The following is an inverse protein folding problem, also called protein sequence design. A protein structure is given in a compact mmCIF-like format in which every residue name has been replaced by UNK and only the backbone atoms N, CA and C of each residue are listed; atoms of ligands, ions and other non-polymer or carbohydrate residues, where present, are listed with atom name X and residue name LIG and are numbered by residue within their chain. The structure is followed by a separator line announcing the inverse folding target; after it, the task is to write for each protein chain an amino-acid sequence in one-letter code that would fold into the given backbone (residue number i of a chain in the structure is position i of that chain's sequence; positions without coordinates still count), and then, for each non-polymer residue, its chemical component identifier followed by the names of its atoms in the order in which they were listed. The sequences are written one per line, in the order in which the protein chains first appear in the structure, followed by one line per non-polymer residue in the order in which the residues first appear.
data_IF_216389870694
#
_entry.id   IF_216389870694
#
_cell.length_a   1.000
_cell.length_b   1.000
_cell.length_c   1.000
_cell.angle_alpha   90.00
_cell.angle_beta   90.00
_cell.angle_gamma   90.00
#
_symmetry.space_group_name_H-M   'P 1'
#
loop_
_entity.id
_entity.type
_entity.pdbx_description
1 polymer ?
#
# COMPACT_ATOMS: atom_id res chain seq x y z
N UNK A 1 -44.25 -4.24 14.99
CA UNK A 1 -43.04 -4.86 16.12
C UNK A 1 -43.54 -5.35 17.28
N UNK A 2 -42.96 -6.51 17.58
CA UNK A 2 -43.12 -6.82 19.05
C UNK A 2 -41.99 -6.02 19.42
N UNK A 3 -42.28 -5.94 20.89
CA UNK A 3 -41.39 -4.98 21.75
C UNK A 3 -41.69 -5.85 22.79
N UNK A 4 -40.56 -5.92 24.30
CA UNK A 4 -40.48 -6.43 25.47
C UNK A 4 -42.09 -6.15 26.15
N UNK A 5 -42.74 -4.78 25.79
CA UNK A 5 -43.79 -4.38 25.89
C UNK A 5 -45.18 -4.65 25.59
N UNK A 6 -44.87 -4.98 24.25
CA UNK A 6 -46.22 -5.66 23.70
C UNK A 6 -47.04 -6.61 24.56
N UNK A 7 -48.29 -6.03 24.69
CA UNK A 7 -48.96 -6.97 25.89
C UNK A 7 -49.75 -8.04 24.46
N UNK A 8 -49.70 -9.11 25.31
CA UNK A 8 -50.19 -10.41 24.67
C UNK A 8 -51.95 -10.89 24.72
N UNK A 9 -52.30 -10.65 24.15
CA UNK A 9 -53.80 -11.22 24.44
C UNK A 9 -54.65 -11.99 23.61
N UNK A 10 -53.42 -12.57 22.54
CA UNK A 10 -53.94 -14.04 21.98
C UNK A 10 -52.85 -14.66 20.92
N UNK A 11 -53.12 -15.27 21.07
CA UNK A 11 -51.59 -16.66 20.15
C UNK A 11 -51.03 -15.64 18.83
N UNK A 12 -49.83 -15.84 18.97
CA UNK A 12 -49.05 -14.74 17.96
C UNK A 12 -47.66 -15.51 17.83
N UNK A 13 -47.18 -15.47 16.68
CA UNK A 13 -45.84 -15.58 15.95
C UNK A 13 -45.08 -14.14 15.76
N UNK A 14 -43.86 -14.25 16.03
CA UNK A 14 -42.91 -13.64 15.65
C UNK A 14 -42.14 -14.08 14.82
N UNK A 15 -41.94 -13.07 13.66
CA UNK A 15 -41.22 -13.82 12.42
C UNK A 15 -39.82 -12.98 13.12
N UNK A 16 -38.84 -13.81 12.74
CA UNK A 16 -37.01 -13.95 13.13
C UNK A 16 -36.33 -14.15 12.02
N UNK A 17 -36.18 -13.07 11.96
CA UNK A 17 -35.23 -13.00 10.58
C UNK A 17 -33.51 -13.47 10.88
N UNK A 18 -32.91 -14.46 10.60
CA UNK A 18 -31.66 -14.65 11.14
C UNK A 18 -30.86 -14.24 9.80
N UNK A 19 -30.01 -13.57 9.54
CA UNK A 19 -29.19 -13.21 8.20
C UNK A 19 -27.77 -13.57 8.79
N UNK A 20 -27.51 -15.05 8.42
CA UNK A 20 -25.90 -15.28 8.25
C UNK A 20 -25.40 -14.90 6.78
N UNK A 21 -24.08 -14.17 7.49
CA UNK A 21 -22.86 -13.02 6.90
C UNK A 21 -22.02 -14.26 7.14
N UNK A 22 -21.29 -14.23 5.84
CA UNK A 22 -19.66 -14.95 5.72
C UNK A 22 -18.49 -14.32 6.19
N UNK A 23 -19.12 -12.63 6.63
CA UNK A 23 -18.17 -11.44 6.93
C UNK A 23 -18.67 -10.40 7.94
N UNK A 24 -17.57 -10.05 8.40
CA UNK A 24 -17.88 -8.87 9.34
C UNK A 24 -18.10 -7.57 8.50
N UNK A 25 -18.89 -6.74 9.01
CA UNK A 25 -18.61 -5.14 8.29
C UNK A 25 -18.43 -4.01 9.08
N UNK A 26 -17.41 -3.12 8.76
CA UNK A 26 -17.40 -1.99 9.67
C UNK A 26 -17.48 -0.96 8.63
N UNK A 27 -18.89 0.20 9.37
CA UNK A 27 -18.76 1.31 8.53
C UNK A 27 -18.61 2.26 9.10
N UNK A 28 -18.16 2.44 10.59
CA UNK A 28 -17.99 3.48 10.84
C UNK A 28 -16.66 3.28 12.51
N UNK A 29 -16.25 3.93 12.95
CA UNK A 29 -14.96 3.75 14.47
C UNK A 29 -15.53 2.73 15.08
N UNK A 30 -16.96 2.99 15.57
CA UNK A 30 -17.60 2.32 16.27
C UNK A 30 -17.57 0.92 16.08
N UNK A 31 -17.96 0.44 14.59
CA UNK A 31 -17.89 -0.75 14.49
C UNK A 31 -16.86 -1.42 14.31
N UNK A 32 -15.41 -0.64 13.76
CA UNK A 32 -13.94 -1.25 14.20
C UNK A 32 -13.79 -1.56 15.75
N UNK A 33 -13.69 -0.30 16.48
CA UNK A 33 -14.04 -0.66 18.44
C UNK A 33 -15.06 -2.35 18.43
N UNK A 34 -15.78 -2.26 17.98
CA UNK A 34 -16.94 -3.68 18.33
C UNK A 34 -16.00 -4.77 17.59
N UNK A 35 -15.13 -4.44 16.80
CA UNK A 35 -14.44 -5.58 15.79
C UNK A 35 -13.14 -5.81 16.87
N UNK A 36 -12.36 -4.92 17.06
CA UNK A 36 -11.25 -5.35 17.89
C UNK A 36 -11.75 -6.00 19.50
N UNK A 37 -12.89 -5.72 19.79
CA UNK A 37 -13.25 -6.68 20.95
C UNK A 37 -13.31 -8.14 20.62
N UNK A 38 -14.34 -8.47 19.56
CA UNK A 38 -14.76 -9.36 18.90
C UNK A 38 -13.44 -10.52 18.87
N UNK A 39 -12.23 -10.06 18.08
CA UNK A 39 -11.44 -10.29 17.92
C UNK A 39 -10.36 -10.65 18.89
N UNK A 40 -10.36 -10.05 19.87
CA UNK A 40 -9.57 -9.90 20.96
C UNK A 40 -9.92 -10.90 22.41
N UNK A 41 -11.31 -10.91 21.94
CA UNK A 41 -12.07 -11.97 23.22
C UNK A 41 -11.97 -13.22 22.73
N UNK A 42 -11.06 -13.56 21.90
CA UNK A 42 -10.75 -15.30 21.20
C UNK A 42 -12.31 -15.56 20.40
N UNK A 43 -13.39 -14.75 20.55
CA UNK A 43 -14.98 -15.29 20.21
C UNK A 43 -14.98 -15.53 18.28
N UNK A 44 -14.07 -14.75 17.62
CA UNK A 44 -14.04 -15.22 16.50
C UNK A 44 -12.78 -14.81 15.50
N UNK A 45 -11.51 -15.28 16.00
CA UNK A 45 -10.17 -14.98 15.81
C UNK A 45 -10.36 -14.65 14.03
N UNK A 46 -10.87 -15.35 13.59
CA UNK A 46 -10.93 -15.69 12.05
C UNK A 46 -11.88 -15.01 10.77
N UNK A 47 -12.95 -14.30 11.92
CA UNK A 47 -14.09 -13.75 11.24
C UNK A 47 -13.29 -12.76 10.06
N UNK A 48 -14.00 -13.11 8.92
CA UNK A 48 -13.89 -12.16 7.34
C UNK A 48 -14.25 -10.80 7.69
N UNK A 49 -13.68 -9.89 7.09
CA UNK A 49 -13.95 -8.69 7.47
C UNK A 49 -13.84 -7.91 6.06
N UNK A 50 -15.10 -6.79 6.35
CA UNK A 50 -15.00 -5.66 4.73
C UNK A 50 -15.52 -4.31 5.47
N UNK A 51 -14.78 -3.30 5.09
CA UNK A 51 -15.19 -1.66 5.22
C UNK A 51 -15.97 -1.47 4.25
N UNK A 52 -17.31 -0.87 4.65
CA UNK A 52 -17.86 -0.39 3.93
C UNK A 52 -17.88 0.98 3.65
N UNK A 53 -17.26 1.64 4.31
CA UNK A 53 -16.86 3.31 3.91
C UNK A 53 -15.58 3.42 4.52
N UNK A 54 -15.03 4.48 4.21
CA UNK A 54 -13.71 5.27 4.45
C UNK A 54 -14.15 5.28 6.19
N UNK A 55 -13.33 5.24 7.24
CA UNK A 55 -13.28 5.56 8.33
C UNK A 55 -12.17 6.41 9.24
N UNK A 56 -12.78 7.23 10.30
CA UNK A 56 -11.84 8.18 11.05
C UNK A 56 -11.67 7.42 12.22
N UNK A 57 -10.64 6.57 13.05
CA UNK A 57 -10.48 6.04 14.37
C UNK A 57 -10.09 7.31 15.11
N UNK A 58 -9.56 8.37 14.93
CA UNK A 58 -9.57 9.41 15.43
C UNK A 58 -8.13 9.15 16.48
N UNK A 59 -7.82 9.63 17.52
CA UNK A 59 -7.39 9.47 18.40
C UNK A 59 -6.66 8.14 19.70
N UNK A 60 -7.86 7.66 19.23
CA UNK A 60 -8.57 6.04 20.40
C UNK A 60 -7.51 4.92 19.56
N UNK A 61 -6.76 4.22 20.27
CA UNK A 61 -5.74 2.94 19.58
C UNK A 61 -6.75 2.16 20.06
N UNK A 62 -7.39 1.33 18.67
CA UNK A 62 -7.53 0.25 18.89
C UNK A 62 -7.50 -0.89 17.99
N UNK A 63 -7.05 -1.83 18.24
CA UNK A 63 -6.27 -2.74 17.38
C UNK A 63 -6.94 -4.07 17.39
N UNK A 64 -6.53 -4.91 16.42
CA UNK A 64 -6.94 -6.46 15.77
C UNK A 64 -6.33 -6.99 16.05
N UNK A 65 -6.47 -7.79 17.13
CA UNK A 65 -5.67 -8.95 17.65
C UNK A 65 -4.69 -8.55 18.34
N UNK A 66 -3.94 -9.49 19.43
CA UNK A 66 -3.17 -9.19 20.70
C UNK A 66 -2.03 -10.07 20.68
N UNK A 67 -1.78 -10.38 21.63
CA UNK A 67 -0.54 -11.01 21.95
C UNK A 67 -0.62 -12.59 22.24
N UNK A 68 -1.95 -12.74 22.26
CA UNK A 68 -2.41 -13.73 22.91
C UNK A 68 -3.61 -14.31 21.91
N UNK A 69 -4.59 -13.34 21.24
CA UNK A 69 -5.61 -13.98 20.21
C UNK A 69 -5.04 -13.40 18.65
N UNK A 70 -4.25 -13.67 18.44
CA UNK A 70 -3.76 -13.38 17.08
C UNK A 70 -4.94 -12.79 15.78
N UNK A 71 -5.09 -12.27 14.77
CA UNK A 71 -5.93 -12.11 13.69
C UNK A 71 -5.49 -13.55 12.69
N UNK A 72 -6.94 -13.86 12.18
CA UNK A 72 -6.34 -14.77 11.09
C UNK A 72 -7.30 -14.96 9.89
N UNK A 73 -8.16 -14.15 9.64
CA UNK A 73 -8.91 -13.81 8.74
C UNK A 73 -8.80 -13.00 7.86
N UNK A 74 -9.58 -12.80 6.97
CA UNK A 74 -8.86 -12.15 5.29
C UNK A 74 -10.01 -10.35 5.87
N UNK A 75 -9.26 -9.49 6.22
CA UNK A 75 -9.64 -8.32 6.32
C UNK A 75 -9.49 -7.21 4.67
N UNK A 76 -11.14 -7.20 4.22
CA UNK A 76 -10.80 -6.57 2.65
C UNK A 76 -11.49 -4.99 3.09
N UNK A 77 -10.29 -4.03 2.62
CA UNK A 77 -10.74 -2.88 2.81
C UNK A 77 -11.74 -2.15 1.61
N UNK A 78 -12.15 -2.93 0.75
CA UNK A 78 -12.95 -2.83 -0.44
C UNK A 78 -12.21 -1.37 -1.41
N UNK A 79 -11.48 -0.74 -1.16
CA UNK A 79 -10.51 0.26 -1.45
C UNK A 79 -10.89 1.76 -0.64
N UNK A 80 -11.12 1.10 0.61
CA UNK A 80 -11.75 2.24 1.18
C UNK A 80 -10.52 2.93 2.07
N UNK A 81 -10.55 3.82 3.10
CA UNK A 81 -8.98 4.73 3.86
C UNK A 81 -9.62 4.26 5.27
N UNK A 82 -8.52 4.09 6.14
CA UNK A 82 -8.49 4.53 7.64
C UNK A 82 -8.01 5.35 7.81
N UNK A 83 -8.07 6.37 8.47
CA UNK A 83 -7.85 7.35 8.77
C UNK A 83 -7.25 7.47 10.79
N UNK A 84 -5.94 7.69 11.06
CA UNK A 84 -5.65 7.50 12.53
C UNK A 84 -4.83 9.18 12.85
N UNK A 85 -4.90 9.19 13.93
CA UNK A 85 -3.91 10.33 14.80
C UNK A 85 -3.78 10.25 16.04
N UNK A 86 -2.78 8.68 15.71
CA UNK A 86 -2.45 7.90 17.17
C UNK A 86 -1.30 8.29 17.58
N UNK A 87 -1.02 8.52 18.85
CA UNK A 87 -0.30 9.24 19.89
C UNK A 87 0.06 8.15 21.06
N UNK A 88 1.26 7.02 20.97
CA UNK A 88 1.06 6.48 21.44
C UNK A 88 2.69 6.44 22.96
N UNK A 89 2.32 6.21 24.07
CA UNK A 89 2.86 7.06 25.42
C UNK A 89 2.50 6.07 26.85
N UNK A 90 3.59 6.08 27.57
CA UNK A 90 2.91 5.34 28.86
C UNK A 90 3.46 3.53 28.15
N UNK A 91 2.03 3.17 28.87
CA UNK A 91 1.66 2.19 28.79
C UNK A 91 0.88 1.55 27.50
N UNK A 92 0.50 2.49 26.86
CA UNK A 92 0.07 1.88 25.17
C UNK A 92 1.46 0.69 24.55
N UNK A 93 0.70 -0.04 24.39
CA UNK A 93 1.77 -0.97 23.86
C UNK A 93 0.91 -1.93 22.06
N UNK A 94 1.88 -2.38 21.52
CA UNK A 94 1.24 -3.03 20.77
C UNK A 94 0.09 -2.29 19.03
N UNK A 95 1.00 -0.91 18.71
CA UNK A 95 0.49 0.10 17.93
C UNK A 95 0.34 -0.17 16.44
N UNK A 96 -0.60 -0.63 16.18
CA UNK A 96 -0.86 -0.74 14.84
C UNK A 96 -2.43 -1.29 14.55
N UNK A 97 -2.56 -1.53 12.86
CA UNK A 97 -4.22 -1.86 13.09
C UNK A 97 -4.08 -3.31 13.31
N UNK A 98 -3.07 -4.20 13.10
CA UNK A 98 -3.23 -5.33 13.29
C UNK A 98 -2.18 -6.10 13.75
N UNK A 99 -1.38 -5.57 15.41
CA UNK A 99 -0.24 -6.21 15.91
C UNK A 99 0.06 -7.50 15.69
N UNK A 100 -0.67 -8.10 16.04
CA UNK A 100 -0.45 -9.44 15.81
C UNK A 100 -1.82 -10.48 14.71
N UNK A 101 -0.82 -11.51 13.60
CA UNK A 101 -1.52 -11.70 13.21
C UNK A 101 -0.54 -12.85 12.43
N UNK A 102 -1.78 -14.09 12.48
CA UNK A 102 -0.66 -15.43 11.52
C UNK A 102 -1.73 -15.50 10.58
N UNK A 103 -1.37 -16.58 9.50
CA UNK A 103 -1.99 -17.16 8.51
C UNK A 103 -3.27 -15.77 7.79
N UNK A 104 -3.16 -14.64 7.68
CA UNK A 104 -4.11 -13.62 7.57
C UNK A 104 -3.69 -12.99 6.42
N UNK A 105 -4.90 -12.44 6.01
CA UNK A 105 -4.93 -11.41 4.05
C UNK A 105 -5.68 -10.38 4.63
N UNK A 106 -4.76 -8.98 4.35
CA UNK A 106 -4.98 -7.49 4.32
C UNK A 106 -5.25 -7.42 2.83
N UNK A 107 -6.14 -6.99 2.22
CA UNK A 107 -6.19 -6.44 1.23
C UNK A 107 -7.04 -5.32 0.87
N UNK A 108 -6.52 -4.84 -0.16
CA UNK A 108 -7.56 -3.11 -0.99
C UNK A 108 -7.80 -2.36 0.19
N UNK A 109 -6.70 -1.87 0.96
CA UNK A 109 -6.65 -1.35 2.22
C UNK A 109 -5.70 -0.09 2.11
N UNK A 110 -6.39 1.18 2.42
CA UNK A 110 -5.34 2.87 2.37
C UNK A 110 -5.21 3.68 4.25
N UNK A 111 -4.35 2.94 4.29
CA UNK A 111 -4.18 4.32 5.73
C UNK A 111 -3.51 5.25 5.77
N UNK A 112 -3.87 6.17 6.04
CA UNK A 112 -3.26 7.43 6.00
C UNK A 112 -3.34 8.23 7.58
N UNK A 113 -2.48 9.19 7.96
CA UNK A 113 -2.91 9.95 9.06
C UNK A 113 -1.39 10.00 9.65
N UNK A 114 -1.26 10.33 10.98
CA UNK A 114 -0.10 10.30 11.56
C UNK A 114 -0.14 9.07 12.44
N UNK A 115 0.99 8.52 12.88
CA UNK A 115 1.38 7.84 14.38
C UNK A 115 2.70 8.08 15.21
N UNK A 116 2.53 8.60 16.56
CA UNK A 116 4.00 9.40 16.95
C UNK A 116 4.40 8.23 18.26
N UNK A 117 5.50 8.59 18.76
CA UNK A 117 5.43 7.60 20.42
C UNK A 117 7.26 7.65 20.39
N UNK A 118 7.51 8.12 22.00
CA UNK A 118 8.42 8.12 22.43
C UNK A 118 9.30 6.92 23.18
N UNK A 119 8.79 5.94 23.14
CA UNK A 119 9.02 4.52 24.13
C UNK A 119 8.51 3.41 23.11
N UNK A 120 7.10 3.34 22.37
CA UNK A 120 6.52 2.21 21.92
C UNK A 120 7.13 1.91 20.23
N UNK A 121 7.59 0.72 19.75
CA UNK A 121 7.52 0.56 18.55
C UNK A 121 6.21 0.81 17.57
N UNK A 122 6.05 1.21 16.26
CA UNK A 122 5.21 1.80 15.48
C UNK A 122 5.11 1.04 13.78
N UNK A 123 3.83 0.74 13.60
CA UNK A 123 4.04 0.09 12.48
C UNK A 123 2.62 0.16 12.11
N UNK A 124 2.31 0.60 10.70
CA UNK A 124 0.64 1.18 10.18
C UNK A 124 -0.06 -0.45 10.33
N UNK A 125 0.27 -1.44 9.59
CA UNK A 125 -0.29 -2.88 9.59
C UNK A 125 -0.04 -3.71 10.87
N UNK A 126 1.16 -3.97 11.04
CA UNK A 126 1.51 -5.41 12.35
C UNK A 126 3.11 -5.29 12.80
N UNK A 127 2.82 -5.54 13.94
CA UNK A 127 4.31 -5.74 14.55
C UNK A 127 4.68 -6.96 14.76
N UNK A 128 4.17 -8.14 14.34
CA UNK A 128 4.38 -9.37 14.17
C UNK A 128 3.33 -10.28 13.48
N UNK A 129 3.90 -10.07 11.97
CA UNK A 129 3.60 -11.26 11.02
C UNK A 129 3.86 -12.76 10.98
N UNK A 130 3.33 -13.61 11.07
CA UNK A 130 3.21 -14.86 11.20
C UNK A 130 2.56 -15.54 10.52
N UNK A 131 3.30 -17.20 10.34
CA UNK A 131 2.44 -17.75 8.90
C UNK A 131 2.55 -17.50 8.05
N UNK A 132 1.39 -17.90 7.04
CA UNK A 132 1.61 -17.36 5.42
C UNK A 132 0.98 -16.43 5.31
N UNK A 133 1.22 -15.05 5.68
CA UNK A 133 0.02 -13.74 5.73
C UNK A 133 0.45 -13.25 4.25
N UNK A 134 -0.65 -12.47 3.62
CA UNK A 134 -0.69 -11.88 2.36
C UNK A 134 -1.10 -10.13 2.73
N UNK A 135 -0.49 -8.86 2.24
CA UNK A 135 -0.94 -7.90 2.45
C UNK A 135 -0.80 -7.60 0.52
N UNK A 136 -1.95 -7.05 -0.04
CA UNK A 136 -2.47 -6.97 -1.27
C UNK A 136 -3.11 -6.10 -1.48
N UNK A 137 -2.61 -4.94 -2.54
CA UNK A 137 -2.91 -3.81 -2.86
C UNK A 137 -3.15 -2.37 -1.43
N UNK A 138 -3.03 -2.85 -0.47
CA UNK A 138 -2.26 -2.27 0.91
C UNK A 138 -1.52 -1.00 0.79
N UNK A 139 -2.10 -0.06 1.11
CA UNK A 139 -1.30 1.37 1.28
C UNK A 139 -0.51 2.27 2.28
N UNK A 140 0.15 2.63 2.97
CA UNK A 140 0.67 3.35 3.73
C UNK A 140 0.91 4.55 3.87
N UNK A 141 0.23 5.52 3.56
CA UNK A 141 0.29 7.23 3.67
C UNK A 141 0.28 7.39 4.87
N UNK A 142 1.23 6.98 6.27
CA UNK A 142 0.88 7.41 7.30
C UNK A 142 2.20 8.05 8.00
N UNK A 143 2.39 9.22 7.87
CA UNK A 143 3.16 10.31 8.81
C UNK A 143 3.89 9.25 10.49
N UNK A 144 4.79 8.92 10.60
CA UNK A 144 5.16 8.00 11.91
C UNK A 144 6.70 8.68 12.38
N UNK A 145 6.68 9.02 13.49
CA UNK A 145 7.17 9.66 14.42
C UNK A 145 7.89 8.81 15.65
N UNK A 146 8.57 8.64 15.76
CA UNK A 146 9.96 7.25 16.75
C UNK A 146 10.64 8.08 17.52
N UNK A 147 10.01 8.60 18.66
CA UNK A 147 11.32 8.98 20.04
C UNK A 147 11.94 7.91 20.68
N UNK A 148 12.03 6.31 20.23
CA UNK A 148 12.09 5.41 21.14
C UNK A 148 13.37 6.05 21.27
N UNK A 149 14.15 5.56 22.75
CA UNK A 149 15.27 5.66 23.32
C UNK A 149 16.05 4.40 23.67
N UNK A 150 14.77 3.45 23.61
CA UNK A 150 15.38 1.79 23.96
C UNK A 150 15.27 0.86 22.77
N UNK A 151 14.76 0.96 21.58
CA UNK A 151 14.63 0.17 20.48
C UNK A 151 15.29 0.77 19.19
N UNK A 152 16.22 0.98 18.54
CA UNK A 152 16.49 0.43 17.28
C UNK A 152 15.81 0.32 15.79
N UNK A 153 14.99 -0.66 16.20
CA UNK A 153 14.10 -1.17 15.47
C UNK A 153 12.67 -1.38 16.10
N UNK A 154 12.55 0.38 15.58
CA UNK A 154 11.36 0.91 16.33
C UNK A 154 10.07 1.63 15.09
N UNK A 155 10.02 1.35 14.30
CA UNK A 155 9.49 1.71 13.27
C UNK A 155 9.30 0.93 11.66
N UNK A 156 8.29 0.72 11.24
CA UNK A 156 7.83 0.55 9.98
C UNK A 156 6.85 0.84 9.32
N UNK A 157 7.00 1.09 8.02
CA UNK A 157 6.02 1.47 6.78
C UNK A 157 4.73 0.67 6.67
N UNK A 158 5.31 -0.56 7.16
CA UNK A 158 4.00 -1.96 7.19
C UNK A 158 4.18 -2.86 8.39
N UNK A 159 5.33 -3.36 8.02
CA UNK A 159 5.39 -4.56 9.02
C UNK A 159 6.54 -4.13 9.88
N UNK A 160 6.52 -3.99 11.66
CA UNK A 160 7.84 -4.50 12.24
C UNK A 160 8.85 -5.47 11.89
N UNK A 161 7.84 -6.12 12.44
CA UNK A 161 9.01 -7.57 12.58
C UNK A 161 8.16 -8.70 11.21
N UNK A 162 9.25 -9.52 10.80
CA UNK A 162 8.69 -10.40 10.45
C UNK A 162 9.45 -12.05 11.03
N UNK A 163 8.23 -12.51 12.00
CA UNK A 163 8.39 -13.44 12.85
C UNK A 163 8.60 -14.63 11.97
N UNK A 164 9.50 -15.74 13.05
CA UNK A 164 10.22 -17.18 12.70
C UNK A 164 9.14 -17.50 11.92
N UNK A 165 9.30 -18.52 11.15
CA UNK A 165 9.19 -19.45 9.71
C UNK A 165 8.27 -19.20 8.93
N UNK A 166 8.20 -17.92 9.30
CA UNK A 166 7.32 -16.78 8.13
C UNK A 166 7.43 -16.68 6.90
N UNK A 167 6.28 -17.05 6.36
CA UNK A 167 6.47 -16.30 4.64
C UNK A 167 4.92 -15.30 4.31
N UNK A 168 5.51 -14.25 4.67
CA UNK A 168 4.93 -12.63 4.17
C UNK A 168 5.21 -12.28 2.79
N UNK A 169 4.02 -12.39 2.25
CA UNK A 169 3.77 -11.91 0.76
C UNK A 169 3.54 -10.36 0.53
N UNK A 170 3.75 -9.46 -0.53
CA UNK A 170 3.44 -8.12 -0.29
C UNK A 170 2.99 -8.15 -1.81
N UNK A 171 2.07 -7.74 -2.38
CA UNK A 171 1.05 -7.28 -3.48
C UNK A 171 1.29 -6.28 -4.22
N UNK A 172 1.20 -5.69 -4.83
CA UNK A 172 0.58 -4.08 -5.34
C UNK A 172 0.93 -3.96 -4.38
N UNK A 173 1.51 -3.32 -3.38
CA UNK A 173 1.38 -2.66 -2.22
C UNK A 173 2.27 -1.01 -2.10
N UNK A 174 2.52 -0.21 -1.27
CA UNK A 174 2.86 1.41 -1.22
C UNK A 174 3.00 1.59 -0.11
N UNK A 175 4.78 1.72 0.41
CA UNK A 175 4.92 2.64 1.47
C UNK A 175 5.23 3.93 1.11
N UNK A 176 3.98 5.42 0.96
CA UNK A 176 4.48 6.46 0.72
C UNK A 176 4.53 7.43 1.88
N UNK A 177 4.27 7.16 2.90
CA UNK A 177 4.36 7.91 4.25
C UNK A 177 5.90 8.42 4.74
N UNK A 178 6.18 9.08 5.52
CA UNK A 178 7.25 9.52 5.92
C UNK A 178 7.62 8.96 7.09
N UNK A 179 8.88 8.33 7.41
CA UNK A 179 8.98 7.62 8.77
C UNK A 179 10.05 8.07 9.46
N UNK A 180 9.97 8.99 10.40
CA UNK A 180 11.13 9.95 11.10
C UNK A 180 11.63 9.37 12.55
N UNK A 181 12.84 9.28 12.55
CA UNK A 181 13.34 9.20 14.12
C UNK A 181 13.82 10.32 14.60
N UNK A 182 13.28 10.56 15.97
CA UNK A 182 13.70 12.31 16.36
C UNK A 182 14.94 12.15 17.47
N UNK A 183 15.33 10.76 18.06
CA UNK A 183 16.51 10.94 18.89
C UNK A 183 17.57 9.77 17.97
N UNK A 184 18.55 9.65 17.87
CA UNK A 184 19.69 8.89 17.48
C UNK A 184 19.46 7.01 17.68
N UNK A 185 19.05 7.06 18.57
CA UNK A 185 18.62 5.10 18.90
C UNK A 185 17.36 5.21 18.11
N UNK A 186 16.12 5.66 17.93
CA UNK A 186 15.16 5.67 16.63
C UNK A 186 15.84 6.01 15.18
N UNK A 187 16.98 6.47 14.91
CA UNK A 187 17.67 6.73 14.04
C UNK A 187 18.39 5.75 13.16
N UNK A 188 18.21 4.40 13.41
CA UNK A 188 19.37 3.45 13.77
C UNK A 188 18.55 1.69 12.71
N UNK A 189 17.46 1.91 13.25
CA UNK A 189 17.41 0.58 12.44
C UNK A 189 15.34 0.15 11.63
N UNK A 190 15.19 1.04 11.02
CA UNK A 190 13.73 1.35 10.65
C UNK A 190 13.84 0.92 9.68
N UNK A 191 12.57 0.39 9.40
CA UNK A 191 11.67 0.01 8.11
C UNK A 191 11.07 0.60 7.07
N UNK A 192 12.07 0.12 5.82
CA UNK A 192 10.23 1.00 4.85
C UNK A 192 9.08 0.59 4.59
N UNK A 193 9.20 -1.29 4.39
CA UNK A 193 8.28 -1.99 4.34
C UNK A 193 8.37 -2.69 5.69
N UNK A 194 9.87 -3.54 5.83
CA UNK A 194 9.56 -4.23 6.69
C UNK A 194 10.88 -3.87 7.70
N UNK A 195 10.73 -3.76 9.07
CA UNK A 195 11.94 -3.37 10.00
C UNK A 195 13.28 -4.36 10.36
N UNK A 196 12.49 -5.57 10.77
CA UNK A 196 13.06 -6.64 11.51
C UNK A 196 12.44 -7.62 10.55
N UNK A 197 13.41 -8.87 10.60
CA UNK A 197 12.94 -10.17 9.82
C UNK A 197 13.83 -11.44 10.37
N UNK A 198 12.93 -12.19 10.96
CA UNK A 198 13.99 -13.84 11.31
C UNK A 198 14.63 -14.51 10.46
N UNK A 199 15.65 -15.41 10.47
CA UNK A 199 16.72 -15.85 9.90
C UNK A 199 15.90 -17.20 8.99
N UNK A 200 15.00 -17.55 9.24
CA UNK A 200 13.71 -19.02 8.51
C UNK A 200 13.11 -18.02 8.17
N UNK A 201 12.60 -16.64 8.04
CA UNK A 201 11.72 -16.25 7.54
C UNK A 201 12.00 -15.53 6.08
N UNK A 202 10.53 -15.44 5.23
CA UNK A 202 10.74 -14.71 4.04
C UNK A 202 9.84 -13.38 3.66
N UNK A 203 10.52 -12.75 2.90
CA UNK A 203 9.15 -11.26 2.43
C UNK A 203 9.95 -11.38 0.68
N UNK A 204 8.33 -11.75 0.74
CA UNK A 204 8.28 -11.20 -1.03
C UNK A 204 7.40 -10.48 -1.00
N UNK A 205 7.74 -9.34 -2.36
CA UNK A 205 7.50 -7.81 -2.66
C UNK A 205 7.60 -8.43 -4.31
N UNK A 206 5.98 -8.39 -4.72
CA UNK A 206 5.86 -8.17 -6.13
C UNK A 206 5.18 -7.22 -6.47
N UNK A 207 5.75 -6.33 -7.34
CA UNK A 207 4.80 -4.92 -7.91
C UNK A 207 4.70 -3.77 -7.32
N UNK A 208 5.88 -4.02 -5.83
CA UNK A 208 5.88 -3.16 -4.83
C UNK A 208 6.83 -1.69 -4.99
N UNK A 209 5.99 -0.49 -4.48
CA UNK A 209 6.52 0.43 -4.76
C UNK A 209 6.96 1.68 -3.09
N UNK A 210 8.23 1.78 -2.98
CA UNK A 210 8.33 2.80 -1.43
C UNK A 210 8.72 4.33 -1.86
N UNK A 211 7.90 5.24 -1.77
CA UNK A 211 8.38 6.88 -2.00
C UNK A 211 8.44 7.38 -0.69
N UNK A 212 8.04 6.68 0.37
CA UNK A 212 8.53 7.74 1.56
C UNK A 212 9.82 8.23 1.63
N UNK A 213 9.70 8.91 3.06
CA UNK A 213 11.20 9.89 3.39
C UNK A 213 11.53 8.61 4.79
N UNK A 214 13.12 8.47 4.66
CA UNK A 214 13.38 7.71 6.16
C UNK A 214 14.55 8.24 6.54
N UNK A 215 14.68 8.63 7.34
CA UNK A 215 16.01 9.25 7.79
C UNK A 215 16.98 8.30 9.13
N UNK A 216 16.19 6.96 8.98
CA UNK A 216 17.70 6.20 9.42
C UNK A 216 18.51 6.01 8.91
N UNK A 217 19.58 6.15 9.57
CA UNK A 217 21.53 5.42 9.02
C UNK A 217 21.37 4.26 8.94
N UNK A 218 20.54 3.02 9.62
CA UNK A 218 20.57 1.86 8.85
C UNK A 218 18.88 1.37 8.61
N UNK A 219 18.96 -0.07 8.31
CA UNK A 219 17.83 -0.50 8.01
C UNK A 219 17.33 -0.51 6.17
N UNK A 220 16.27 -0.72 5.75
CA UNK A 220 16.19 -1.02 4.17
C UNK A 220 14.64 -0.57 3.99
N UNK A 221 15.00 -0.40 2.82
CA UNK A 221 14.05 0.08 1.88
C UNK A 221 12.08 -1.12 2.27
N UNK A 222 12.81 -1.88 1.72
CA UNK A 222 11.89 -3.64 2.11
C UNK A 222 12.05 -3.83 2.66
N UNK A 223 13.05 -4.99 2.54
CA UNK A 223 13.14 -5.72 4.16
C UNK A 223 14.72 -5.98 4.31
N UNK A 224 15.29 -7.02 5.42
CA UNK A 224 16.24 -7.32 5.75
C UNK A 224 16.81 -8.55 4.64
N UNK A 225 16.19 -9.33 4.56
CA UNK A 225 15.92 -10.62 3.02
C UNK A 225 14.95 -10.47 2.06
N UNK A 226 14.73 -9.32 1.35
CA UNK A 226 13.60 -9.33 0.55
C UNK A 226 13.86 -10.61 -0.64
N UNK A 227 12.64 -10.85 -1.04
CA UNK A 227 12.70 -11.25 -2.80
C UNK A 227 11.61 -10.33 -3.52
N UNK A 228 12.47 -9.71 -4.54
CA UNK A 228 12.08 -8.44 -5.08
C UNK A 228 11.69 -8.81 -6.27
N UNK A 229 10.40 -8.55 -6.77
CA UNK A 229 9.81 -8.86 -8.30
C UNK A 229 9.48 -7.30 -8.32
N UNK A 230 10.25 -6.89 -9.28
CA UNK A 230 9.34 -5.44 -9.81
C UNK A 230 9.15 -4.44 -9.07
N UNK A 231 10.00 -4.24 -8.07
CA UNK A 231 9.79 -3.04 -7.10
C UNK A 231 10.85 -2.08 -7.12
N UNK A 232 9.76 -0.90 -6.80
CA UNK A 232 10.79 0.52 -7.21
C UNK A 232 10.90 1.69 -6.10
N UNK A 233 11.82 2.31 -6.05
CA UNK A 233 11.89 2.88 -4.99
C UNK A 233 12.37 4.70 -5.22
N UNK A 234 11.86 5.54 -4.65
CA UNK A 234 12.02 6.99 -4.99
C UNK A 234 13.11 7.32 -3.84
N UNK A 235 13.32 7.52 -2.72
CA UNK A 235 13.82 7.96 -1.80
C UNK A 235 14.79 6.87 -0.77
N UNK A 236 15.98 6.92 -1.61
CA UNK A 236 16.95 6.21 -0.62
C UNK A 236 17.20 6.43 0.66
N UNK A 237 17.56 5.55 1.17
CA UNK A 237 17.85 4.92 2.72
C UNK A 237 18.68 4.05 3.35
N UNK A 238 19.75 4.59 3.82
CA UNK A 238 20.45 3.70 4.21
C UNK A 238 20.79 2.42 3.00
N UNK A 239 20.13 1.26 3.25
CA UNK A 239 20.83 0.13 2.67
C UNK A 239 19.54 0.02 1.19
N UNK A 240 20.33 0.21 0.19
CA UNK A 240 19.01 0.10 -0.74
C UNK A 240 18.77 -0.88 -1.73
N UNK A 241 17.34 -1.14 -1.79
CA UNK A 241 16.67 -2.15 -2.60
C UNK A 241 15.80 -2.00 -3.70
N UNK A 242 15.76 -3.03 -4.66
CA UNK A 242 14.79 -2.07 -5.68
C UNK A 242 15.29 -1.25 -6.81
N UNK A 243 14.52 -0.95 -7.70
CA UNK A 243 15.40 -0.16 -8.90
C UNK A 243 14.60 1.01 -8.49
N UNK A 244 15.55 1.80 -8.46
CA UNK A 244 15.32 3.58 -8.49
C UNK A 244 14.59 4.03 -9.46
N UNK A 245 13.69 4.95 -9.18
CA UNK A 245 12.88 5.66 -9.93
C UNK A 245 13.06 7.64 -9.74
N UNK A 246 12.09 8.25 -10.34
CA UNK A 246 12.12 9.64 -9.97
C UNK A 246 10.97 10.20 -9.94
N UNK A 247 10.70 11.77 -9.30
CA UNK A 247 9.30 11.93 -8.86
C UNK A 247 8.44 12.13 -10.31
N UNK A 248 9.39 12.39 -11.76
CA UNK A 248 9.01 12.69 -12.83
C UNK A 248 8.70 11.32 -13.82
N UNK A 249 9.46 10.22 -13.22
CA UNK A 249 9.12 9.60 -13.66
C UNK A 249 7.51 8.73 -13.27
N UNK A 250 7.48 8.89 -12.17
CA UNK A 250 6.59 8.38 -11.19
C UNK A 250 5.17 9.15 -11.97
N UNK A 251 5.17 10.87 -12.15
CA UNK A 251 4.16 11.33 -12.47
C UNK A 251 3.87 11.40 -14.06
N UNK A 252 5.09 10.63 -14.79
CA UNK A 252 4.53 10.08 -16.67
C UNK A 252 3.93 8.83 -16.57
N UNK A 253 3.46 8.61 -15.79
CA UNK A 253 3.08 7.11 -16.25
C UNK A 253 3.76 6.07 -16.37
N UNK A 254 5.12 6.04 -16.48
CA UNK A 254 6.02 5.48 -16.67
C UNK A 254 5.85 4.21 -15.57
N UNK A 255 6.27 4.83 -14.30
CA UNK A 255 6.07 3.96 -13.19
C UNK A 255 4.61 2.44 -13.07
N UNK A 256 3.59 3.28 -13.35
CA UNK A 256 2.08 2.92 -13.24
C UNK A 256 2.36 1.82 -14.59
N UNK A 257 2.85 1.80 -15.68
CA UNK A 257 2.80 0.81 -16.75
C UNK A 257 4.15 -0.37 -16.16
N UNK A 258 5.12 0.17 -15.60
CA UNK A 258 6.09 -1.20 -15.27
C UNK A 258 5.33 -1.63 -14.22
N UNK A 259 4.84 -1.16 -13.20
CA UNK A 259 4.06 -1.64 -12.65
C UNK A 259 2.97 -2.95 -12.86
N UNK A 260 2.37 -2.45 -13.52
CA UNK A 260 0.98 -3.24 -14.36
C UNK A 260 1.75 -4.15 -15.25
N UNK A 261 2.94 -4.38 -15.26
CA UNK A 261 3.87 -5.25 -15.64
C UNK A 261 3.08 -6.43 -17.23
N UNK A 262 2.64 -5.29 -18.00
CA UNK A 262 1.61 -6.27 -19.18
C UNK A 262 0.37 -7.27 -18.48
N UNK A 263 -0.21 -7.12 -17.59
CA UNK A 263 -1.00 -7.78 -16.98
C UNK A 263 -2.55 -7.33 -17.71
N UNK A 264 -3.35 -8.54 -18.16
CA UNK A 264 -4.60 -7.73 -18.89
C UNK A 264 -5.47 -7.26 -17.78
N UNK A 265 -5.89 -7.66 -16.61
CA UNK A 265 -6.24 -6.67 -15.77
C UNK A 265 -5.62 -5.78 -15.14
N UNK A 266 -6.52 -4.61 -15.39
CA UNK A 266 -5.90 -3.07 -14.53
C UNK A 266 -5.75 -3.42 -13.20
N UNK A 267 -4.88 -3.21 -12.69
CA UNK A 267 -4.49 -3.09 -11.09
C UNK A 267 -3.59 -2.45 -10.60
N UNK A 268 -2.65 -1.30 -11.86
CA UNK A 268 -1.97 -0.22 -11.40
C UNK A 268 -2.71 0.71 -12.30
N UNK A 269 -2.63 2.03 -12.17
CA UNK A 269 -3.38 2.76 -13.06
C UNK A 269 -3.01 4.44 -12.15
N UNK A 270 -3.11 5.77 -13.09
CA UNK A 270 -2.79 6.69 -12.65
C UNK A 270 -3.75 7.96 -13.83
N UNK A 271 -4.04 9.08 -13.16
CA UNK A 271 -4.98 10.14 -13.98
C UNK A 271 -3.43 11.00 -14.34
N UNK A 272 -3.17 11.07 -15.91
CA UNK A 272 -1.82 11.87 -16.29
C UNK A 272 -2.36 13.35 -15.96
N UNK A 273 -1.07 13.91 -15.59
CA UNK A 273 -1.48 15.35 -15.47
C UNK A 273 -1.82 16.23 -14.03
N UNK A 274 -2.65 14.59 -13.14
CA UNK A 274 -3.28 15.07 -12.00
C UNK A 274 -2.78 14.28 -10.74
N UNK A 275 -2.30 13.09 -10.85
CA UNK A 275 -1.98 12.16 -9.67
C UNK A 275 -0.55 12.49 -9.78
N UNK A 276 0.32 12.67 -8.77
CA UNK A 276 2.05 12.30 -8.60
C UNK A 276 2.42 11.17 -8.77
N UNK A 277 1.81 10.04 -8.12
CA UNK A 277 2.27 9.10 -8.21
C UNK A 277 1.17 8.15 -8.48
N UNK A 278 1.25 6.67 -9.08
CA UNK A 278 0.60 5.61 -9.55
C UNK A 278 -0.17 5.04 -8.48
N UNK A 279 -1.30 4.25 -8.40
CA UNK A 279 -1.95 3.76 -7.31
C UNK A 279 -2.72 2.60 -7.40
N UNK A 280 -2.69 1.42 -6.89
CA UNK A 280 -3.08 0.04 -7.12
C UNK A 280 -4.84 0.72 -7.73
N UNK A 281 -5.78 0.16 -8.80
CA UNK A 281 -6.98 0.19 -9.18
C UNK A 281 -7.21 -0.20 -10.17
N UNK A 282 -8.43 -0.45 -10.06
CA UNK A 282 -9.48 -1.58 -10.98
C UNK A 282 -10.06 -0.49 -12.34
N UNK A 283 -9.73 0.88 -11.81
CA UNK A 283 -10.83 1.86 -12.57
C UNK A 283 -10.01 2.02 -14.46
N UNK A 284 -10.71 1.63 -15.33
CA UNK A 284 -10.38 1.73 -16.80
C UNK A 284 -9.73 3.11 -17.07
N UNK A 285 -10.15 3.88 -17.02
CA UNK A 285 -9.94 5.54 -17.44
C UNK A 285 -8.68 6.10 -16.53
N UNK A 286 -8.17 5.22 -15.14
CA UNK A 286 -6.41 5.10 -14.70
C UNK A 286 -5.57 4.17 -15.54
N UNK A 287 -5.84 3.54 -16.28
CA UNK A 287 -5.29 2.42 -17.29
C UNK A 287 -3.97 3.78 -18.03
N UNK A 288 -2.77 2.74 -18.39
CA UNK A 288 -2.03 3.69 -18.63
C UNK A 288 -1.68 2.60 -20.22
N UNK A 289 -1.30 3.24 -21.29
CA UNK A 289 -0.77 2.67 -22.03
C UNK A 289 0.12 3.35 -22.77
N UNK A 290 1.21 2.60 -23.44
CA UNK A 290 2.62 2.88 -23.70
C UNK A 290 2.77 3.41 -25.31
N UNK A 291 2.72 4.26 -26.02
CA UNK A 291 3.05 4.76 -27.26
C UNK A 291 4.92 4.35 -27.43
N UNK A 292 5.34 3.45 -27.91
CA UNK A 292 6.57 3.26 -28.10
C UNK A 292 7.21 3.90 -29.72
N UNK A 293 8.43 4.83 -29.66
CA UNK A 293 8.84 5.82 -30.71
C UNK A 293 9.91 4.78 -31.50
N UNK A 294 10.00 4.58 -32.25
CA UNK A 294 10.58 3.68 -32.98
C UNK A 294 11.53 4.22 -34.40
N UNK A 295 13.00 4.46 -34.71
CA UNK A 295 13.63 4.58 -35.63
C UNK A 295 14.93 3.46 -35.85
N UNK A 296 14.75 2.69 -37.10
CA UNK A 296 15.64 1.90 -37.69
C UNK A 296 15.04 0.32 -36.78
N UNK A 297 13.97 0.21 -36.82
CA UNK A 297 13.73 -1.37 -36.02
C UNK A 297 13.96 -0.99 -34.72
N UNK A 298 14.93 0.18 -33.75
CA UNK A 298 14.77 0.37 -32.74
C UNK A 298 14.09 1.07 -31.63
N UNK A 299 13.67 0.75 -30.85
CA UNK A 299 13.10 1.77 -29.70
C UNK A 299 13.80 2.71 -29.31
N UNK A 300 13.52 3.84 -29.62
CA UNK A 300 14.52 5.24 -29.33
C UNK A 300 13.75 5.89 -28.13
N UNK A 301 12.32 6.36 -27.85
CA UNK A 301 11.44 6.50 -26.61
C UNK A 301 10.51 6.34 -26.48
N UNK A 302 9.87 6.37 -25.36
CA UNK A 302 8.08 5.89 -25.25
C UNK A 302 7.57 6.96 -23.89
N UNK A 303 6.07 7.04 -24.82
CA UNK A 303 5.57 7.94 -24.00
C UNK A 303 3.95 7.57 -23.90
N UNK A 304 3.57 8.16 -22.43
CA UNK A 304 2.28 7.00 -22.05
C UNK A 304 1.30 7.78 -21.76
N UNK A 305 -0.12 8.09 -21.97
CA UNK A 305 -1.42 8.44 -22.22
C UNK A 305 -2.36 7.23 -21.42
N UNK A 306 -3.41 8.25 -20.58
CA UNK A 306 -4.52 7.33 -20.74
C UNK A 306 -5.47 7.30 -21.53
N UNK A 307 -6.07 6.28 -21.57
CA UNK A 307 -7.19 5.78 -22.89
C UNK A 307 -7.73 7.73 -23.30
N UNK A 308 -7.83 7.51 -24.68
CA UNK A 308 -8.22 8.55 -25.19
C UNK A 308 -7.39 9.65 -25.12
N UNK A 309 -6.77 10.04 -25.07
CA UNK A 309 -5.29 10.85 -24.60
C UNK A 309 -4.41 11.04 -26.21
N UNK A 310 -4.14 12.10 -26.10
CA UNK A 310 -2.79 12.06 -26.85
C UNK A 310 -1.25 12.16 -26.07
N UNK A 311 -0.68 11.67 -26.78
CA UNK A 311 0.88 11.83 -25.84
C UNK A 311 1.65 13.07 -27.17
N UNK A 312 2.72 13.86 -26.09
CA UNK A 312 3.64 13.99 -26.57
C UNK A 312 4.99 14.08 -27.98
N UNK A 313 4.95 14.04 -28.95
CA UNK A 313 5.74 13.30 -29.96
C UNK A 313 7.02 13.77 -29.76
N UNK A 314 8.29 13.11 -29.71
CA UNK A 314 9.40 12.87 -29.36
C UNK A 314 10.53 14.08 -30.57
N UNK A 315 11.33 14.53 -30.03
CA UNK A 315 11.99 15.94 -30.76
C UNK A 315 13.39 14.59 -32.03
N UNK A 316 13.61 15.18 -33.02
CA UNK A 316 14.64 14.67 -33.97
C UNK A 316 15.48 14.05 -32.99
N UNK A 317 16.52 14.63 -32.03
CA UNK A 317 17.42 14.72 -30.90
C UNK A 317 16.99 13.27 -29.88
N UNK A 318 15.55 13.40 -29.69
CA UNK A 318 15.61 11.92 -28.90
C UNK A 318 15.46 10.52 -30.09
N UNK A 319 15.13 10.80 -31.13
CA UNK A 319 15.21 9.51 -31.75
C UNK A 319 16.49 9.15 -32.55
N UNK A 320 17.16 10.67 -33.08
CA UNK A 320 18.42 10.31 -33.34
C UNK A 320 20.11 9.88 -32.36
N UNK A 321 19.76 10.49 -31.25
CA UNK A 321 20.91 10.50 -29.90
C UNK A 321 22.39 10.98 -30.69
N UNK A 322 22.79 9.66 -30.54
CA UNK A 322 24.25 10.53 -31.13
C UNK A 322 24.33 10.72 -33.03
N UNK A 323 23.63 10.83 -33.35
CA UNK A 323 23.53 10.78 -34.33
C UNK A 323 22.67 12.69 -35.27
N UNK A 324 22.45 12.77 -33.88
CA UNK A 324 21.69 14.10 -34.21
C UNK A 324 22.74 15.37 -34.58
N UNK A 325 22.86 16.33 -35.27
CA UNK A 325 23.40 17.34 -35.56
C UNK A 325 22.32 18.75 -35.46
N UNK A 326 22.40 19.41 -34.28
CA UNK A 326 21.75 20.79 -34.65
C UNK A 326 21.84 22.06 -35.45
N UNK A 327 22.91 21.46 -36.99
CA UNK A 327 22.84 22.29 -37.52
C UNK A 327 22.43 21.79 -38.89
N UNK A 328 21.33 20.64 -38.95
CA UNK A 328 20.16 19.95 -39.54
C UNK A 328 18.99 20.04 -39.19
N UNK A 329 18.52 20.27 -40.45
CA UNK A 329 16.86 20.47 -40.94
C UNK A 329 15.98 19.03 -40.89
N UNK A 330 15.88 18.79 -39.51
CA UNK A 330 15.05 17.40 -39.47
C UNK A 330 13.41 17.47 -39.97
N UNK A 331 12.85 16.91 -40.78
CA UNK A 331 11.21 16.94 -40.66
C UNK A 331 10.90 15.25 -40.30
N UNK A 332 10.33 15.52 -39.22
CA UNK A 332 9.95 13.49 -38.34
C UNK A 332 8.35 13.50 -39.21
N UNK A 333 8.30 12.43 -39.55
CA UNK A 333 6.67 11.54 -40.07
C UNK A 333 6.88 10.40 -39.35
N UNK A 334 5.79 10.30 -38.95
CA UNK A 334 5.59 8.85 -37.99
C UNK A 334 4.24 8.09 -38.77
N UNK A 335 4.48 6.55 -39.05
CA UNK A 335 3.36 5.86 -40.37
C UNK A 335 2.38 5.97 -39.64
N UNK A 336 1.34 5.35 -40.72
CA UNK A 336 0.24 5.04 -40.21
C UNK A 336 -0.85 6.84 -39.80
N UNK A 337 -0.12 7.92 -40.06
CA UNK A 337 -0.84 9.12 -39.92
C UNK A 337 -0.85 9.51 -38.01
N UNK A 338 0.10 9.27 -37.74
CA UNK A 338 0.23 9.24 -36.25
C UNK A 338 0.74 10.86 -36.09
N UNK A 339 -0.21 11.73 -35.76
CA UNK A 339 -0.32 13.20 -35.06
C UNK A 339 0.10 13.35 -34.06
N UNK A 340 0.52 14.69 -33.29
CA UNK A 340 -0.01 15.10 -32.07
C UNK A 340 -1.42 15.01 -31.70
N UNK A 341 -2.32 14.89 -32.65
CA UNK A 341 -3.65 14.80 -32.26
C UNK A 341 -4.48 13.54 -32.16
N UNK A 342 -3.54 12.44 -32.33
CA UNK A 342 -3.85 11.06 -32.40
C UNK A 342 -4.15 10.31 -31.10
N UNK A 343 -5.59 10.07 -30.27
CA UNK A 343 -5.65 9.58 -29.47
C UNK A 343 -5.16 8.15 -29.17
N UNK A 344 -4.53 8.13 -27.87
CA UNK A 344 -4.39 6.62 -27.55
C UNK A 344 -5.36 5.83 -27.03
N UNK A 345 -5.93 5.03 -27.44
CA UNK A 345 -7.39 4.05 -27.20
C UNK A 345 -6.49 2.10 -26.58
N UNK A 346 -5.50 2.20 -27.31
CA UNK A 346 -5.04 0.88 -26.85
C UNK A 346 -3.17 0.76 -27.13
N UNK A 347 -2.91 -0.31 -26.81
CA UNK A 347 -1.43 -0.73 -26.48
C UNK A 347 -0.81 -0.67 -28.02
#
# INVERSE_FOLDING_TARGET
GFTPTTPVDRDCSVPVTVTEEDYYEIASAADWKTFCNLINSAEQPSVDTKLKNDIDLGTEINTVGNSIEQYKGTFDGQGHTITIDWNAHGTDTYVALFPFLVDATIKNLRVTGKMTSDSQPLSVFSLAARGTTTYEHCISDVKITSGNKSSSYCAAGMVLSAYPESKITFNDCIVAGDINGTVDNSQQNMGGFVSAQADDATCTFNNCLYTGTNNAKGGYAFAPKPTLNNCYYVNAFANVQGTPTTAEQLASGYVAWMLQSGRAENVWGQTLGTDATPLPTDKADKRIYRVQFTHNGQVKTASYANSGKTVELPTAEELLGAGYNPHHYYAIAFEGGFTPTTPVDRD
#
